data_IF_847581416899
#
_entry.id   IF_847581416899
#
_cell.length_a   1.000
_cell.length_b   1.000
_cell.length_c   1.000
_cell.angle_alpha   90.00
_cell.angle_beta   90.00
_cell.angle_gamma   90.00
#
_symmetry.space_group_name_H-M   'P 1'
#
loop_
_entity.id
_entity.type
_entity.pdbx_description
1 polymer ?
#
# COMPACT_ATOMS: atom_id res chain seq x y z
N UNK A 1 -14.80 -21.79 -19.22
CA UNK A 1 -13.93 -21.15 -18.92
C UNK A 1 -14.07 -20.44 -17.29
N UNK A 2 -12.56 -20.79 -16.88
CA UNK A 2 -12.82 -20.78 -15.26
C UNK A 2 -12.89 -19.19 -14.57
N UNK A 3 -13.66 -18.76 -13.28
CA UNK A 3 -13.69 -17.42 -13.67
C UNK A 3 -12.48 -16.84 -12.71
N UNK A 4 -11.82 -15.83 -13.49
CA UNK A 4 -10.79 -15.06 -13.36
C UNK A 4 -10.81 -14.76 -11.97
N UNK A 5 -9.41 -14.92 -11.52
CA UNK A 5 -9.14 -14.14 -9.82
C UNK A 5 -8.08 -13.12 -10.34
N UNK A 6 -8.32 -12.04 -9.66
CA UNK A 6 -6.88 -11.15 -9.83
C UNK A 6 -5.86 -11.52 -9.02
N UNK A 7 -4.36 -11.38 -9.25
CA UNK A 7 -3.09 -11.15 -8.78
C UNK A 7 -3.25 -10.92 -7.71
N UNK A 8 -3.86 -9.64 -6.92
CA UNK A 8 -3.97 -9.72 -6.02
C UNK A 8 -4.91 -10.27 -4.90
N UNK A 9 -6.02 -10.81 -5.18
CA UNK A 9 -7.19 -11.49 -4.41
C UNK A 9 -6.21 -12.80 -4.30
N UNK A 10 -5.67 -13.51 -5.31
CA UNK A 10 -4.46 -14.79 -5.28
C UNK A 10 -3.42 -14.83 -4.12
N UNK A 11 -3.24 -13.10 -4.11
CA UNK A 11 -2.03 -13.12 -2.91
C UNK A 11 -2.26 -12.28 -1.58
N UNK A 12 -3.62 -12.58 -0.99
CA UNK A 12 -4.06 -11.92 -0.73
C UNK A 12 -3.92 -10.71 0.01
N UNK A 13 -3.82 -9.39 -0.88
CA UNK A 13 -3.49 -7.72 -1.02
C UNK A 13 -4.52 -7.10 -1.11
N UNK A 14 -5.01 -5.63 -0.98
CA UNK A 14 -5.52 -5.03 -0.89
C UNK A 14 -5.43 -4.36 -2.16
N UNK A 15 -3.86 -4.27 -1.88
CA UNK A 15 -2.83 -3.08 -3.28
C UNK A 15 -3.17 -3.97 -4.58
N UNK A 16 -3.09 -2.88 -5.85
CA UNK A 16 -3.20 -4.12 -7.04
C UNK A 16 -1.81 -4.31 -7.95
N UNK A 17 -1.90 -5.67 -7.53
CA UNK A 17 -0.15 -6.24 -7.71
C UNK A 17 -0.19 -5.77 -9.55
N UNK A 18 -1.46 -6.32 -9.99
CA UNK A 18 -1.35 -5.97 -11.98
C UNK A 18 -0.76 -4.42 -12.08
N UNK A 19 -1.48 -3.64 -11.62
CA UNK A 19 -1.34 -2.25 -11.62
C UNK A 19 0.70 -1.75 -11.50
N UNK A 20 0.86 -2.29 -10.26
CA UNK A 20 2.93 -2.45 -9.83
C UNK A 20 3.68 -3.04 -10.64
N UNK A 21 3.03 -4.16 -11.22
CA UNK A 21 3.95 -5.00 -11.93
C UNK A 21 3.96 -4.01 -13.33
N UNK A 22 3.18 -3.64 -14.03
CA UNK A 22 2.86 -2.73 -15.16
C UNK A 22 3.77 -1.40 -14.80
N UNK A 23 3.50 -0.64 -13.55
CA UNK A 23 4.94 0.39 -13.41
C UNK A 23 6.02 0.10 -13.36
N UNK A 24 6.35 -1.43 -12.53
CA UNK A 24 7.62 -1.68 -12.74
C UNK A 24 8.29 -1.43 -13.84
N UNK A 25 7.59 -2.45 -14.97
CA UNK A 25 8.06 -2.76 -16.23
C UNK A 25 8.22 -1.51 -17.27
N UNK A 26 7.41 -0.17 -16.89
CA UNK A 26 7.30 1.22 -17.77
C UNK A 26 8.17 1.85 -16.99
N UNK A 27 8.76 1.73 -15.88
CA UNK A 27 9.96 2.65 -15.12
C UNK A 27 11.05 2.35 -15.40
N UNK A 28 11.70 0.72 -16.56
CA UNK A 28 12.91 0.28 -17.01
C UNK A 28 13.54 0.07 -15.50
N UNK A 29 13.15 -0.42 -14.99
CA UNK A 29 14.23 -0.71 -13.62
C UNK A 29 15.34 -2.14 -13.97
N UNK A 30 15.09 -2.60 -14.92
CA UNK A 30 15.34 -3.77 -15.81
C UNK A 30 14.97 -4.16 -17.09
N UNK A 31 15.35 -5.06 -17.66
CA UNK A 31 14.85 -5.97 -18.93
C UNK A 31 13.65 -6.72 -18.65
N UNK A 32 14.13 -7.27 -17.75
CA UNK A 32 12.90 -8.68 -16.98
C UNK A 32 12.45 -8.26 -15.62
N UNK A 33 11.53 -8.00 -15.20
CA UNK A 33 11.13 -8.34 -14.46
C UNK A 33 9.99 -9.48 -13.57
N UNK A 34 10.45 -10.27 -12.63
CA UNK A 34 9.86 -11.63 -11.91
C UNK A 34 8.61 -11.59 -11.69
N UNK A 35 7.79 -12.63 -11.80
CA UNK A 35 6.41 -12.17 -11.59
C UNK A 35 5.88 -12.05 -9.69
N UNK A 36 7.04 -12.60 -8.49
CA UNK A 36 6.96 -12.43 -7.48
C UNK A 36 7.29 -10.62 -7.27
N UNK A 37 8.53 -10.15 -7.64
CA UNK A 37 8.67 -8.74 -7.54
C UNK A 37 7.45 -7.90 -7.22
N UNK A 38 6.59 -7.32 -8.05
CA UNK A 38 5.26 -6.87 -7.78
C UNK A 38 4.36 -7.41 -6.62
N UNK A 39 4.54 -8.84 -6.42
CA UNK A 39 3.73 -9.12 -5.13
C UNK A 39 4.03 -8.46 -3.94
N UNK A 40 5.75 -8.70 -3.49
CA UNK A 40 6.25 -8.39 -2.61
C UNK A 40 6.16 -6.81 -2.35
N UNK A 41 6.47 -6.20 -3.84
CA UNK A 41 6.55 -4.60 -3.53
C UNK A 41 4.86 -4.22 -3.14
N UNK A 42 3.75 -4.74 -3.43
CA UNK A 42 2.61 -4.89 -3.29
C UNK A 42 2.17 -5.02 -1.88
N UNK A 43 2.69 -5.51 -1.65
CA UNK A 43 2.56 -5.73 0.29
C UNK A 43 3.15 -5.09 1.15
N UNK A 44 4.44 -4.80 0.55
CA UNK A 44 5.11 -3.59 1.80
C UNK A 44 4.26 -2.70 1.35
N UNK A 45 4.38 -2.06 0.50
CA UNK A 45 3.58 -0.60 0.23
C UNK A 45 2.41 -0.68 0.89
N UNK A 46 1.41 -1.74 1.06
CA UNK A 46 0.08 -2.03 1.77
C UNK A 46 0.44 -2.08 3.46
N UNK A 47 1.17 -2.65 3.83
CA UNK A 47 2.20 -2.16 5.35
C UNK A 47 2.42 -1.53 5.64
N UNK A 48 3.05 -0.70 4.85
CA UNK A 48 3.59 1.12 5.29
C UNK A 48 2.16 1.71 5.38
N UNK A 49 1.61 1.39 4.31
CA UNK A 49 0.55 2.40 4.34
C UNK A 49 -0.86 2.29 5.63
N UNK A 50 -1.12 0.42 6.09
CA UNK A 50 -2.11 0.47 6.74
C UNK A 50 -1.32 0.93 8.17
N UNK A 51 0.24 0.59 8.39
CA UNK A 51 0.67 1.75 9.76
C UNK A 51 0.73 2.88 9.65
N UNK A 52 0.86 4.05 8.90
CA UNK A 52 0.63 4.94 8.62
C UNK A 52 -0.65 5.57 8.99
N UNK A 53 -2.06 5.05 8.41
CA UNK A 53 -3.25 5.66 8.19
C UNK A 53 -3.65 5.00 10.28
N UNK A 54 -3.39 3.75 10.54
CA UNK A 54 -3.61 3.29 11.91
C UNK A 54 -2.79 4.43 12.86
N UNK A 55 -1.81 4.54 12.94
CA UNK A 55 -1.16 6.08 13.79
C UNK A 55 -2.10 7.29 13.21
N UNK A 56 -2.17 7.83 11.97
CA UNK A 56 -2.96 8.71 11.70
C UNK A 56 -4.52 8.96 11.91
N UNK A 57 -5.24 7.92 11.74
CA UNK A 57 -6.57 7.25 12.31
C UNK A 57 -6.87 7.66 14.10
N UNK A 58 -5.60 7.19 14.69
CA UNK A 58 -5.04 7.56 16.34
C UNK A 58 -5.59 9.02 16.48
N UNK A 59 -4.66 9.41 15.86
CA UNK A 59 -4.31 10.95 16.00
C UNK A 59 -5.60 11.69 15.42
N UNK A 60 -6.60 11.41 14.47
CA UNK A 60 -7.58 11.84 14.41
C UNK A 60 -8.92 11.67 15.25
N UNK A 61 -9.02 10.56 15.85
CA UNK A 61 -9.53 10.09 17.01
C UNK A 61 -9.51 11.13 18.35
N UNK A 62 -8.11 11.51 18.66
CA UNK A 62 -7.73 12.17 19.62
C UNK A 62 -7.81 13.79 19.46
N UNK A 63 -8.01 14.36 18.59
CA UNK A 63 -8.82 15.51 17.73
C UNK A 63 -9.69 15.42 18.05
N UNK A 64 -10.62 14.75 18.72
CA UNK A 64 -12.37 14.49 18.08
C UNK A 64 -12.48 14.62 16.80
N UNK A 65 -12.02 14.28 15.47
CA UNK A 65 -12.07 14.24 14.02
C UNK A 65 -12.24 13.39 13.81
N UNK A 66 -13.49 13.07 12.71
CA UNK A 66 -14.04 11.58 12.42
C UNK A 66 -13.36 10.95 10.87
N UNK A 67 -12.40 12.44 10.31
CA UNK A 67 -11.50 12.56 8.70
C UNK A 67 -9.92 12.76 9.25
N UNK A 68 -9.24 11.93 8.90
CA UNK A 68 -7.64 11.98 8.56
C UNK A 68 -7.53 13.07 7.87
N UNK A 69 -6.16 14.30 8.14
CA UNK A 69 -6.20 15.35 7.58
C UNK A 69 -4.65 15.13 7.36
N UNK A 70 -4.14 16.46 6.69
CA UNK A 70 -2.51 16.43 6.81
C UNK A 70 -1.83 16.51 8.43
N UNK A 71 -2.55 17.23 8.84
CA UNK A 71 -1.95 17.31 10.03
C UNK A 71 -2.06 16.08 11.35
N UNK A 72 -2.78 14.66 10.91
CA UNK A 72 -2.87 13.71 11.61
C UNK A 72 -1.60 13.02 11.04
N UNK A 73 -1.45 12.85 9.71
CA UNK A 73 -0.28 12.12 8.78
C UNK A 73 1.07 12.90 9.86
N UNK A 74 1.19 13.83 9.98
CA UNK A 74 2.42 15.12 10.31
C UNK A 74 2.73 14.22 11.88
N UNK A 75 1.85 14.19 12.45
CA UNK A 75 1.73 13.76 13.94
C UNK A 75 2.29 12.22 13.91
N UNK A 76 1.57 11.44 13.11
CA UNK A 76 1.30 9.76 13.43
C UNK A 76 3.36 9.42 12.90
N UNK A 77 3.43 10.55 11.49
CA UNK A 77 5.19 9.82 11.16
C UNK A 77 6.17 10.53 12.27
N UNK A 78 6.16 12.37 12.99
CA UNK A 78 6.77 12.27 13.75
C UNK A 78 6.77 11.96 15.08
N UNK A 79 5.59 11.20 15.58
CA UNK A 79 6.00 10.78 16.93
C UNK A 79 6.22 9.22 17.15
N UNK A 80 6.03 8.78 15.71
CA UNK A 80 6.80 7.27 16.01
C UNK A 80 8.26 7.12 15.72
N UNK A 81 8.44 6.25 16.26
CA UNK A 81 10.08 6.04 16.82
C UNK A 81 11.04 5.60 14.96
#
# INVERSE_FOLDING_TARGET
>A
RAKARSRSSRAGLQFPVGRIHRLLRRGNYAERIGAGAPVYLAAVLEYLTAEILELAGNASRDNKKTRIIPRHLQLAIRNDE
#
